data_IF_044760351614
#
_entry.id   IF_044760351614
#
_cell.length_a   1.000
_cell.length_b   1.000
_cell.length_c   1.000
_cell.angle_alpha   90.00
_cell.angle_beta   90.00
_cell.angle_gamma   90.00
#
_symmetry.space_group_name_H-M   'P 1'
#
loop_
_entity.id
_entity.type
_entity.pdbx_description
1 polymer ?
#
# COMPACT_ATOMS: atom_id res chain seq x y z
N UNK A 1 -18.08 11.95 -6.86
CA UNK A 1 -16.98 12.29 -7.44
C UNK A 1 -17.01 10.63 -8.01
N UNK A 2 -16.38 10.57 -9.41
CA UNK A 2 -16.76 8.96 -10.28
C UNK A 2 -15.15 8.67 -10.26
N UNK A 3 -14.89 7.58 -10.35
CA UNK A 3 -13.73 6.70 -10.36
C UNK A 3 -12.56 7.65 -11.24
N UNK A 4 -12.87 8.13 -12.68
CA UNK A 4 -12.33 9.41 -13.22
C UNK A 4 -11.42 10.27 -12.28
N UNK A 5 -12.35 10.91 -12.15
CA UNK A 5 -11.87 11.89 -11.32
C UNK A 5 -10.95 12.25 -10.30
N UNK A 6 -10.88 10.88 -9.25
CA UNK A 6 -9.76 9.80 -8.62
C UNK A 6 -8.90 10.15 -9.02
N UNK A 7 -8.40 9.13 -10.42
CA UNK A 7 -7.46 8.82 -11.20
C UNK A 7 -6.69 9.88 -11.96
N UNK A 8 -7.53 11.37 -12.06
CA UNK A 8 -6.98 12.39 -12.63
C UNK A 8 -6.69 13.21 -11.67
N UNK A 9 -7.14 13.41 -10.43
CA UNK A 9 -6.95 13.88 -9.82
C UNK A 9 -5.83 13.84 -8.81
N UNK A 10 -5.18 14.92 -7.90
CA UNK A 10 -4.05 15.11 -7.30
C UNK A 10 -4.15 14.95 -5.91
N UNK A 11 -5.01 13.91 -5.22
CA UNK A 11 -4.86 12.86 -4.00
C UNK A 11 -4.91 11.65 -4.53
N UNK A 12 -3.78 11.52 -5.00
CA UNK A 12 -3.49 10.34 -6.06
C UNK A 12 -2.18 9.86 -5.60
N UNK A 13 -1.88 7.97 -5.20
CA UNK A 13 -0.71 8.00 -5.27
C UNK A 13 -0.40 6.31 -5.58
N UNK A 14 0.78 5.70 -6.35
CA UNK A 14 0.87 4.47 -6.72
C UNK A 14 0.27 3.80 -6.28
N UNK A 15 0.21 3.62 -4.87
CA UNK A 15 -0.79 2.42 -4.60
C UNK A 15 -2.65 2.32 -4.03
N UNK A 16 -3.29 3.93 -3.93
CA UNK A 16 -4.09 4.48 -4.54
C UNK A 16 -4.71 3.95 -5.57
N UNK A 17 -3.77 4.21 -6.62
CA UNK A 17 -4.01 3.64 -8.11
C UNK A 17 -4.07 2.39 -8.20
N UNK A 18 -3.28 1.38 -7.42
CA UNK A 18 -3.45 0.20 -7.92
C UNK A 18 -4.36 -0.47 -7.61
N UNK A 19 -5.43 -0.34 -6.32
CA UNK A 19 -6.38 -0.04 -5.86
C UNK A 19 -7.65 0.34 -7.28
N UNK A 20 -7.25 1.30 -7.63
CA UNK A 20 -8.62 1.71 -8.46
C UNK A 20 -7.98 0.92 -10.01
N UNK A 21 -6.95 0.62 -10.20
CA UNK A 21 -6.86 -0.06 -11.17
C UNK A 21 -7.69 -1.36 -11.27
N UNK A 22 -7.21 -2.27 -10.32
CA UNK A 22 -7.92 -3.32 -9.87
C UNK A 22 -9.47 -3.49 -10.40
N UNK A 23 -10.11 -2.12 -9.56
CA UNK A 23 -11.89 -2.26 -9.34
C UNK A 23 -12.41 -1.90 -10.45
N UNK A 24 -11.51 -1.23 -11.61
CA UNK A 24 -11.55 -0.69 -13.00
C UNK A 24 -11.42 -1.59 -13.74
N UNK A 25 -10.60 -2.99 -13.70
CA UNK A 25 -10.26 -4.09 -14.52
C UNK A 25 -9.66 -3.39 -15.41
N UNK A 26 -8.14 -2.38 -15.29
CA UNK A 26 -7.41 -2.39 -15.66
C UNK A 26 -5.91 -2.32 -15.08
N UNK A 27 -5.04 -2.33 -15.49
CA UNK A 27 -3.83 -2.78 -15.65
C UNK A 27 -2.72 -1.62 -15.33
N UNK A 28 -2.41 -1.53 -13.78
CA UNK A 28 -1.25 -0.30 -13.33
C UNK A 28 -0.28 -0.29 -13.55
N UNK A 29 0.64 0.59 -14.53
CA UNK A 29 1.98 0.89 -14.53
C UNK A 29 2.61 0.27 -13.58
N UNK A 30 2.78 1.01 -12.35
CA UNK A 30 3.60 0.89 -11.63
C UNK A 30 2.75 -0.28 -10.25
N UNK A 31 2.95 -0.92 -9.59
CA UNK A 31 2.49 -1.57 -8.79
C UNK A 31 3.59 -1.56 -7.33
N UNK A 32 3.01 -0.96 -6.29
CA UNK A 32 3.45 -0.56 -4.77
C UNK A 32 2.64 -0.77 -4.03
N UNK A 33 2.95 -1.05 -2.47
CA UNK A 33 2.11 -0.92 -1.54
C UNK A 33 1.89 0.56 -0.63
N UNK A 34 1.08 0.70 0.07
CA UNK A 34 1.26 2.20 0.99
C UNK A 34 2.64 1.94 1.78
N UNK A 35 3.69 3.06 1.58
CA UNK A 35 4.95 2.86 2.54
C UNK A 35 4.90 3.39 3.38
N UNK A 36 3.98 4.58 3.95
CA UNK A 36 3.89 5.34 4.59
C UNK A 36 2.18 6.04 5.35
N UNK A 37 1.97 6.44 6.33
CA UNK A 37 0.40 7.24 6.97
C UNK A 37 -0.57 7.97 5.55
N UNK A 38 0.70 8.34 5.25
CA UNK A 38 -0.03 9.58 3.84
C UNK A 38 -0.37 8.86 2.60
N UNK A 39 0.43 7.63 2.62
CA UNK A 39 0.20 7.02 1.20
C UNK A 39 -1.31 6.02 1.37
N UNK A 40 -1.45 5.31 2.69
CA UNK A 40 -2.30 4.86 3.30
C UNK A 40 -3.55 5.59 3.55
N UNK A 41 -3.23 7.09 3.77
CA UNK A 41 -4.34 7.86 3.94
C UNK A 41 -5.38 8.09 2.50
N UNK A 42 -4.09 7.80 1.08
CA UNK A 42 -4.89 8.42 0.07
C UNK A 42 -5.76 6.87 -0.19
N UNK A 43 -5.18 5.41 0.35
CA UNK A 43 -6.01 4.55 0.16
C UNK A 43 -7.16 4.48 0.80
N UNK A 44 -7.22 4.82 1.90
CA UNK A 44 -8.31 4.98 2.47
C UNK A 44 -9.60 6.23 2.27
N UNK A 45 -8.86 7.07 2.30
CA UNK A 45 -9.85 8.31 1.29
C UNK A 45 -10.65 7.96 0.12
N UNK A 46 -9.83 7.06 -0.60
CA UNK A 46 -10.58 6.00 -2.05
C UNK A 46 -11.56 5.54 -1.84
N UNK A 47 -11.48 4.57 -0.63
CA UNK A 47 -12.70 3.23 0.08
C UNK A 47 -13.94 4.44 0.63
N UNK A 48 -13.32 6.00 1.31
CA UNK A 48 -14.50 6.65 2.00
C UNK A 48 -15.01 7.15 0.82
N UNK A 49 -14.71 7.26 -0.73
CA UNK A 49 -15.65 7.85 -1.70
C UNK A 49 -15.96 6.37 -2.38
N UNK A 50 -15.95 5.06 -2.47
CA UNK A 50 -16.26 4.24 -3.10
C UNK A 50 -16.26 3.14 -1.88
N UNK A 51 -17.27 3.15 -1.16
CA UNK A 51 -17.04 2.07 0.23
C UNK A 51 -17.53 0.69 -0.44
N UNK A 52 -18.37 0.67 -1.76
CA UNK A 52 -18.05 -1.03 -2.23
C UNK A 52 -17.11 -1.32 -2.47
N UNK A 53 -16.27 -1.01 -2.86
CA UNK A 53 -14.54 -0.98 -3.48
C UNK A 53 -13.65 -2.09 -2.03
N UNK A 54 -14.22 -1.68 -0.86
CA UNK A 54 -13.99 -1.94 0.47
C UNK A 54 -13.88 -3.16 0.90
N UNK A 55 -14.94 -3.64 0.34
CA UNK A 55 -15.29 -5.20 0.55
C UNK A 55 -14.40 -6.20 -0.13
N UNK A 56 -13.98 -5.50 -1.76
CA UNK A 56 -12.98 -5.87 -2.74
C UNK A 56 -11.51 -5.77 -2.62
N UNK A 57 -11.27 -5.59 -1.79
CA UNK A 57 -9.72 -5.28 -0.86
C UNK A 57 -8.74 -6.69 -1.67
N UNK A 58 -9.45 -7.66 -1.07
CA UNK A 58 -8.39 -9.22 -1.39
C UNK A 58 -8.58 -9.04 -2.67
N UNK A 59 -9.06 -8.74 -3.55
CA UNK A 59 -8.86 -9.14 -5.46
C UNK A 59 -7.52 -8.29 -5.70
N UNK A 60 -7.09 -7.34 -4.84
CA UNK A 60 -5.65 -6.96 -4.65
C UNK A 60 -4.99 -7.61 -4.54
N UNK A 61 -4.90 -8.21 -3.74
CA UNK A 61 -4.13 -9.11 -3.04
C UNK A 61 -3.81 -10.36 -3.73
N UNK A 62 -5.33 -10.63 -4.08
CA UNK A 62 -4.89 -11.77 -5.13
C UNK A 62 -3.94 -11.96 -6.35
N UNK A 63 -3.95 -10.45 -7.20
CA UNK A 63 -3.32 -10.16 -8.00
C UNK A 63 -2.21 -9.72 -7.71
N UNK A 64 -1.78 -9.13 -6.83
CA UNK A 64 -0.51 -8.63 -6.45
C UNK A 64 -0.31 -9.19 -5.18
N UNK A 65 0.95 -10.08 -5.07
CA UNK A 65 0.93 -10.62 -3.62
C UNK A 65 1.67 -9.81 -2.96
N UNK A 66 2.28 -9.16 -3.26
CA UNK A 66 2.94 -8.12 -2.29
C UNK A 66 2.08 -7.32 -1.46
N UNK A 67 1.08 -6.81 -1.80
CA UNK A 67 -0.25 -6.47 -0.87
C UNK A 67 -0.60 -7.67 0.22
N UNK A 68 -0.18 -8.77 0.30
CA UNK A 68 -1.28 -9.93 1.12
C UNK A 68 -1.07 -9.61 2.48
N UNK A 69 0.17 -8.72 3.18
CA UNK A 69 0.10 -8.84 4.37
C UNK A 69 -0.39 -7.16 4.84
N UNK A 70 -0.43 -6.50 3.86
CA UNK A 70 -1.33 -5.39 4.60
C UNK A 70 -2.79 -5.71 4.22
N UNK A 71 -3.20 -6.13 3.14
CA UNK A 71 -4.81 -6.48 3.17
C UNK A 71 -5.07 -7.33 4.17
N UNK A 72 -4.32 -8.44 4.63
CA UNK A 72 -4.62 -8.99 6.07
C UNK A 72 -4.67 -8.37 7.21
N UNK A 73 -3.83 -7.17 7.41
CA UNK A 73 -3.93 -6.50 8.35
C UNK A 73 -4.64 -5.27 8.56
N UNK A 74 -5.37 -5.12 7.20
CA UNK A 74 -5.70 -3.61 6.85
C UNK A 74 -6.93 -3.31 7.82
N UNK A 75 -7.34 -3.61 9.01
CA UNK A 75 -8.86 -3.53 9.59
C UNK A 75 -7.68 -2.56 10.82
N UNK A 76 -6.41 -3.27 11.30
CA UNK A 76 -5.66 -2.75 12.40
C UNK A 76 -5.22 -1.71 11.67
N UNK A 77 -4.76 -1.27 10.36
CA UNK A 77 -4.35 -0.23 9.67
C UNK A 77 -5.42 1.36 9.44
N UNK A 78 -6.74 0.82 9.36
CA UNK A 78 -7.62 1.48 9.55
C UNK A 78 -7.99 2.34 10.75
N UNK A 79 -7.87 1.40 11.48
CA UNK A 79 -8.05 2.01 13.34
C UNK A 79 -7.03 2.75 13.33
N UNK A 80 -6.06 2.40 13.55
CA UNK A 80 -4.67 3.48 13.57
C UNK A 80 -4.18 4.48 12.98
N UNK A 81 -4.61 4.57 11.45
CA UNK A 81 -5.01 5.67 10.51
C UNK A 81 -6.18 6.67 11.34
N UNK A 82 -6.74 6.24 11.55
CA UNK A 82 -8.23 7.42 12.10
C UNK A 82 -8.17 7.78 13.70
N UNK A 83 -7.26 6.74 14.41
CA UNK A 83 -6.83 7.29 15.75
C UNK A 83 -6.33 8.60 15.33
N UNK A 84 -5.30 8.34 14.90
CA UNK A 84 -4.47 9.85 14.83
C UNK A 84 -3.98 10.55 13.64
N UNK A 85 -5.31 10.83 12.57
CA UNK A 85 -5.45 11.11 11.64
C UNK A 85 -5.63 12.65 11.78
N UNK A 86 -6.63 13.17 12.93
CA UNK A 86 -6.44 14.59 13.48
C UNK A 86 -5.19 15.36 13.77
N UNK A 87 -4.21 14.61 14.19
CA UNK A 87 -2.78 15.36 14.98
C UNK A 87 -2.08 15.24 13.87
N UNK A 88 -2.67 14.70 12.63
CA UNK A 88 -1.27 15.14 11.82
C UNK A 88 -0.10 13.57 11.77
N UNK A 89 0.24 13.21 12.92
CA UNK A 89 1.27 12.51 12.98
C UNK A 89 0.68 10.47 13.52
N UNK A 90 0.88 10.11 12.71
CA UNK A 90 0.60 8.74 12.06
C UNK A 90 1.50 7.59 12.83
N UNK A 91 2.17 7.90 14.03
CA UNK A 91 3.56 6.77 14.37
C UNK A 91 3.01 5.72 14.79
N UNK A 92 2.28 5.10 15.26
CA UNK A 92 1.87 4.17 15.47
C UNK A 92 1.26 3.44 14.17
N UNK A 93 0.51 3.76 13.45
CA UNK A 93 0.37 3.35 12.10
C UNK A 93 1.99 2.95 11.19
N UNK A 94 2.91 3.92 11.25
CA UNK A 94 3.69 3.72 10.26
C UNK A 94 4.72 2.58 11.10
N UNK A 95 4.81 2.23 12.18
CA UNK A 95 5.45 1.59 12.96
C UNK A 95 5.05 0.19 12.66
N UNK A 96 3.72 0.14 12.54
CA UNK A 96 2.70 -1.04 12.23
C UNK A 96 3.15 -1.71 10.69
N UNK A 97 3.00 -0.59 9.96
CA UNK A 97 3.74 -0.93 8.37
C UNK A 97 4.88 -0.98 8.11
N UNK A 98 5.76 -0.67 8.75
CA UNK A 98 7.22 -1.47 8.93
C UNK A 98 7.48 -2.41 9.00
N UNK A 99 6.62 -3.09 9.75
CA UNK A 99 6.89 -4.42 10.24
C UNK A 99 6.10 -5.47 9.17
N UNK A 100 5.28 -5.09 8.43
CA UNK A 100 4.41 -5.83 7.39
C UNK A 100 5.44 -5.24 6.04
N UNK A 101 6.08 -4.61 5.79
CA UNK A 101 6.51 -4.29 4.67
C UNK A 101 7.89 -5.29 4.60
N UNK A 102 7.80 -5.92 5.56
CA UNK A 102 9.40 -7.02 5.19
C UNK A 102 8.54 -8.39 4.54
N UNK A 103 7.15 -8.54 5.13
CA UNK A 103 6.52 -9.35 4.73
C UNK A 103 5.83 -9.06 3.21
N UNK A 104 5.94 -8.21 2.52
CA UNK A 104 5.34 -7.27 2.02
C UNK A 104 6.01 -8.19 0.36
N UNK A 105 7.83 -7.79 0.98
CA UNK A 105 8.77 -7.86 0.04
C UNK A 105 8.87 -9.32 -0.22
N UNK A 106 8.69 -10.46 1.07
CA UNK A 106 8.60 -11.59 0.58
C UNK A 106 8.23 -12.31 0.13
N UNK A 107 6.50 -11.41 0.20
CA UNK A 107 5.37 -11.95 -0.66
C UNK A 107 5.30 -11.88 -2.53
N UNK A 108 6.12 -10.69 -2.35
CA UNK A 108 6.69 -10.53 -3.66
C UNK A 108 7.78 -11.18 -4.39
N UNK A 109 8.55 -11.84 -3.62
CA UNK A 109 10.00 -12.63 -4.25
C UNK A 109 11.01 -12.19 -3.96
N UNK A 110 11.17 -10.97 -2.79
CA UNK A 110 12.25 -10.57 -3.07
C UNK A 110 12.99 -11.23 -1.40
N UNK A 111 14.43 -11.59 -1.79
CA UNK A 111 14.79 -12.14 -0.47
C UNK A 111 15.73 -11.16 0.37
N UNK A 112 15.84 -11.30 1.80
CA UNK A 112 16.22 -10.09 2.83
C UNK A 112 17.77 -10.47 3.00
N UNK A 113 18.48 -9.35 1.70
CA UNK A 113 20.02 -9.97 2.46
C UNK A 113 21.26 -8.85 3.34
N UNK A 114 20.02 -8.46 3.88
CA UNK A 114 21.14 -6.97 5.02
C UNK A 114 20.10 -6.26 5.64
N UNK A 115 20.31 -5.24 6.35
CA UNK A 115 19.48 -4.53 6.73
C UNK A 115 18.96 -3.53 6.12
N UNK A 116 17.63 -3.69 5.72
CA UNK A 116 16.90 -2.72 4.87
C UNK A 116 17.56 -3.01 3.19
N UNK A 117 17.99 -3.98 3.15
CA UNK A 117 19.03 -4.78 2.04
C UNK A 117 18.00 -5.79 1.72
N UNK A 118 17.45 -5.36 0.00
CA UNK A 118 16.87 -7.12 -0.71
C UNK A 118 17.05 -7.07 -1.82
N UNK A 119 17.15 -8.55 -2.27
CA UNK A 119 17.31 -8.99 -3.94
C UNK A 119 16.11 -9.92 -4.31
N UNK A 120 15.59 -9.26 -6.11
CA UNK A 120 14.47 -10.68 -6.37
C UNK A 120 15.81 -11.40 -7.42
N UNK A 121 15.60 -12.48 -7.90
CA UNK A 121 16.00 -12.78 -9.02
C UNK A 121 15.73 -12.67 -10.50
N UNK A 122 16.68 -12.18 -11.21
CA UNK A 122 15.96 -11.64 -12.26
C UNK A 122 15.74 -10.29 -12.78
N UNK A 123 16.31 -9.11 -11.75
CA UNK A 123 16.45 -7.67 -12.12
C UNK A 123 17.27 -7.46 -11.33
N UNK A 124 17.72 -6.14 -12.16
CA UNK A 124 18.80 -5.19 -11.89
C UNK A 124 19.24 -4.79 -10.53
N UNK A 125 20.00 -4.09 -10.17
CA UNK A 125 19.81 -3.62 -8.81
C UNK A 125 18.78 -2.24 -7.93
N UNK A 126 18.34 -2.63 -7.37
CA UNK A 126 17.17 -1.39 -6.68
C UNK A 126 17.93 -1.42 -5.23
N UNK A 127 18.59 -0.62 -5.03
CA UNK A 127 18.97 -0.33 -3.69
C UNK A 127 17.74 0.35 -3.10
N UNK A 128 17.00 -0.18 -2.37
CA UNK A 128 16.04 -0.18 -1.50
C UNK A 128 16.39 0.18 -0.37
N UNK A 129 16.74 1.81 0.12
CA UNK A 129 17.25 2.12 1.52
C UNK A 129 15.91 2.62 2.09
N UNK A 130 15.74 1.46 2.85
CA UNK A 130 15.01 1.21 4.05
C UNK A 130 15.57 2.36 4.89
N UNK A 131 15.19 3.87 4.80
CA UNK A 131 15.62 4.67 6.13
C UNK A 131 15.71 4.04 7.59
N UNK A 132 16.40 3.68 8.08
CA UNK A 132 16.87 3.61 9.24
C UNK A 132 17.33 5.07 9.54
N UNK A 133 16.01 5.50 10.77
CA UNK A 133 16.07 6.78 11.64
C UNK A 133 17.88 6.49 12.77
#
# INVERSE_FOLDING_TARGET
MNPIDWITGNDTGVSSKVIWSVMMGSSPKTVDVPHDPADFGRCHRLFGLFPEWRNRIEEVSAKFPKWGPMVREWETMEYLYEKDVSTGRCGDLYDFMQKLMEECYVADGWKKTGPGSWRKNGSQHLNISVRAK
#
